data_IF_788862310743
#
_entry.id   IF_788862310743
#
_cell.length_a   1.000
_cell.length_b   1.000
_cell.length_c   1.000
_cell.angle_alpha   90.00
_cell.angle_beta   90.00
_cell.angle_gamma   90.00
#
_symmetry.space_group_name_H-M   'P 1'
#
loop_
_entity.id
_entity.type
_entity.pdbx_description
1 polymer ?
#
# COMPACT_ATOMS: atom_id res chain seq x y z
N UNK A 1 3.98 17.66 16.91
CA UNK A 1 2.38 17.27 16.18
C UNK A 1 2.76 17.91 14.49
N UNK A 2 3.18 16.80 13.94
CA UNK A 2 3.36 17.21 12.50
C UNK A 2 2.43 17.49 11.67
N UNK A 3 1.85 18.56 11.21
CA UNK A 3 0.76 19.02 10.32
C UNK A 3 1.15 19.20 8.86
N UNK A 4 1.41 18.00 8.19
CA UNK A 4 1.37 17.77 6.66
C UNK A 4 0.03 18.06 5.78
N UNK A 5 0.13 19.26 5.02
CA UNK A 5 -1.31 19.29 4.58
C UNK A 5 -0.98 18.22 3.18
N UNK A 6 -2.24 17.23 3.21
CA UNK A 6 -2.73 16.56 2.23
C UNK A 6 -3.56 16.96 1.12
N UNK A 7 -2.94 16.84 -0.10
CA UNK A 7 -3.83 17.28 -1.50
C UNK A 7 -3.53 16.42 -2.37
N UNK A 8 -4.76 16.70 -2.86
CA UNK A 8 -4.81 15.31 -4.04
C UNK A 8 -3.58 15.40 -5.33
N UNK A 9 -2.98 14.71 -6.22
CA UNK A 9 -1.81 14.93 -6.91
C UNK A 9 -2.59 15.80 -8.39
N UNK A 10 -2.08 17.30 -8.88
CA UNK A 10 -2.07 17.62 -10.00
C UNK A 10 -2.11 16.74 -10.77
N UNK A 11 -2.55 17.47 -12.09
CA UNK A 11 -2.38 16.52 -13.23
C UNK A 11 -0.65 15.87 -13.82
N UNK A 12 0.13 16.99 -13.35
CA UNK A 12 1.65 16.33 -13.55
C UNK A 12 2.40 15.93 -12.49
N UNK A 13 1.78 15.48 -11.05
CA UNK A 13 2.25 15.36 -9.74
C UNK A 13 1.54 13.77 -9.89
N UNK A 14 2.64 12.93 -9.35
CA UNK A 14 2.63 11.47 -9.04
C UNK A 14 2.55 11.53 -7.28
N UNK A 15 1.47 10.47 -6.79
CA UNK A 15 1.29 10.41 -5.54
C UNK A 15 2.52 10.20 -4.89
N UNK A 16 3.83 9.39 -5.43
CA UNK A 16 5.28 8.71 -5.16
C UNK A 16 6.56 9.70 -5.35
N UNK A 17 5.89 10.95 -5.71
CA UNK A 17 6.72 12.51 -6.01
C UNK A 17 6.25 13.79 -5.68
N UNK A 18 5.72 14.16 -4.08
CA UNK A 18 4.80 15.19 -3.91
C UNK A 18 5.87 16.08 -3.80
N UNK A 19 5.04 17.40 -3.90
CA UNK A 19 6.19 18.72 -3.47
C UNK A 19 6.45 18.88 -1.71
N UNK A 20 8.40 19.21 -2.15
CA UNK A 20 8.14 19.27 -0.53
C UNK A 20 7.03 19.54 0.38
N UNK A 21 7.00 18.89 1.57
CA UNK A 21 6.22 19.79 3.04
C UNK A 21 4.85 19.15 2.59
N UNK A 22 4.37 17.99 1.27
CA UNK A 22 2.65 17.85 1.33
C UNK A 22 3.11 16.30 0.93
N UNK A 23 2.14 15.99 0.99
CA UNK A 23 1.68 14.87 0.94
C UNK A 23 0.47 14.47 0.22
N UNK A 24 0.77 13.54 -1.05
CA UNK A 24 -0.35 13.27 -1.97
C UNK A 24 -0.91 12.00 -1.93
N UNK A 25 -1.84 11.87 -2.40
CA UNK A 25 -2.76 10.56 -2.28
C UNK A 25 -3.08 9.70 -3.78
N UNK A 26 -3.39 9.03 -3.89
CA UNK A 26 -3.98 8.04 -4.71
C UNK A 26 -5.32 7.91 -4.93
N UNK A 27 -6.10 9.13 -5.71
CA UNK A 27 -7.95 9.08 -5.94
C UNK A 27 -8.29 7.62 -6.09
N UNK A 28 -7.39 6.97 -6.72
CA UNK A 28 -7.84 5.40 -7.32
C UNK A 28 -7.78 4.34 -5.98
N UNK A 29 -6.80 4.83 -4.97
CA UNK A 29 -6.58 3.55 -3.49
C UNK A 29 -7.12 4.35 -2.47
N UNK A 30 -7.55 5.85 -2.39
CA UNK A 30 -8.56 5.96 -1.74
C UNK A 30 -10.07 5.36 -2.30
N UNK A 31 -10.53 5.51 -2.81
CA UNK A 31 -11.65 4.92 -3.56
C UNK A 31 -11.88 3.25 -3.29
N UNK A 32 -11.01 3.08 -3.41
CA UNK A 32 -10.69 1.84 -2.96
C UNK A 32 -10.96 1.41 -1.52
N UNK A 33 -11.04 1.83 -0.84
CA UNK A 33 -11.27 2.04 1.13
C UNK A 33 -9.64 1.81 1.56
N UNK A 34 -8.69 2.62 1.31
CA UNK A 34 -7.19 2.45 1.68
C UNK A 34 -7.23 3.94 2.15
N UNK A 35 -7.63 4.25 3.64
CA UNK A 35 -7.79 5.34 4.30
C UNK A 35 -7.00 5.44 5.22
N UNK A 36 -6.21 6.68 5.41
CA UNK A 36 -5.55 6.81 6.81
C UNK A 36 -6.53 6.86 8.12
N UNK A 37 -5.69 6.16 9.35
CA UNK A 37 -4.61 5.21 9.40
C UNK A 37 -4.76 4.32 8.87
N UNK A 38 -3.71 3.25 8.32
CA UNK A 38 -3.74 2.24 8.05
C UNK A 38 -4.24 1.11 8.91
N UNK A 39 -4.65 0.10 8.74
CA UNK A 39 -4.47 -1.05 9.61
C UNK A 39 -3.17 -1.09 10.15
N UNK A 40 -3.16 -1.60 11.29
CA UNK A 40 -1.57 -2.21 11.54
C UNK A 40 -1.05 -2.87 11.00
N UNK A 41 -1.56 -4.60 10.49
CA UNK A 41 -1.25 -5.66 9.50
C UNK A 41 -0.86 -5.07 8.09
N UNK A 42 -1.54 -3.51 7.83
CA UNK A 42 -1.14 -3.07 6.01
C UNK A 42 -0.09 -2.40 6.18
N UNK A 43 0.25 -1.62 7.61
CA UNK A 43 1.80 -1.21 7.93
C UNK A 43 2.54 -1.61 7.81
N UNK A 44 2.57 -3.21 8.36
CA UNK A 44 3.61 -4.09 8.90
C UNK A 44 4.12 -4.67 7.22
N UNK A 45 3.28 -4.85 6.31
CA UNK A 45 3.64 -5.39 5.18
C UNK A 45 4.28 -4.05 4.16
N UNK A 46 3.72 -3.26 4.70
CA UNK A 46 4.46 -2.26 3.44
C UNK A 46 5.88 -1.75 3.98
N UNK A 47 6.20 -1.31 5.32
CA UNK A 47 7.23 -1.55 6.05
C UNK A 47 8.11 -2.62 6.04
N UNK A 48 7.82 -3.82 5.90
CA UNK A 48 8.52 -4.78 5.69
C UNK A 48 9.54 -4.85 3.94
N UNK A 49 8.48 -4.39 3.15
CA UNK A 49 8.59 -4.10 1.52
C UNK A 49 9.58 -2.89 1.15
N UNK A 50 9.51 -2.06 2.61
CA UNK A 50 10.74 -0.66 2.53
C UNK A 50 9.75 0.46 1.40
N UNK A 51 8.88 0.29 1.28
CA UNK A 51 7.40 0.97 -0.16
C UNK A 51 6.60 2.52 0.72
N UNK A 52 6.34 3.11 0.06
CA UNK A 52 5.27 3.83 0.81
C UNK A 52 3.78 3.29 0.20
N UNK A 53 2.57 3.65 1.02
CA UNK A 53 1.34 3.06 0.80
C UNK A 53 0.52 3.55 -0.46
N UNK A 54 0.84 4.70 -0.95
CA UNK A 54 0.68 5.25 -2.37
C UNK A 54 1.97 4.43 -3.43
N UNK A 55 2.81 3.79 -3.35
CA UNK A 55 3.70 2.84 -4.46
C UNK A 55 2.66 1.80 -4.67
N UNK A 56 2.27 1.13 -3.86
CA UNK A 56 1.02 0.19 -4.07
C UNK A 56 0.17 0.02 -5.33
N UNK A 57 0.05 -0.65 -6.08
CA UNK A 57 -1.28 -0.78 -6.65
C UNK A 57 -2.00 -1.11 -5.79
N UNK A 58 -3.84 -1.00 -6.35
CA UNK A 58 -4.85 -1.12 -5.44
C UNK A 58 -5.03 -2.59 -5.29
N UNK A 59 -4.76 -3.36 -6.56
CA UNK A 59 -4.74 -4.97 -6.77
C UNK A 59 -3.97 -5.39 -5.60
N UNK A 60 -2.75 -5.09 -5.32
CA UNK A 60 -1.89 -5.51 -4.09
C UNK A 60 -2.42 -4.79 -2.48
N UNK A 61 -3.23 -4.30 -2.42
CA UNK A 61 -4.01 -4.19 -1.05
C UNK A 61 -4.78 -5.14 -0.68
N UNK A 62 -5.53 -5.47 -1.83
CA UNK A 62 -6.96 -6.70 -2.13
C UNK A 62 -6.16 -8.07 -1.50
N UNK A 63 -4.40 -7.81 -2.30
CA UNK A 63 -3.93 -9.49 -1.83
C UNK A 63 -3.54 -9.28 -0.13
N UNK A 64 -2.87 -8.20 -0.18
CA UNK A 64 -3.19 -7.74 1.88
C UNK A 64 -4.06 -8.29 2.55
N UNK A 65 -5.48 -7.49 2.43
CA UNK A 65 -6.09 -7.85 2.95
C UNK A 65 -6.68 -8.79 2.97
N UNK A 66 -7.10 -9.62 1.64
CA UNK A 66 -7.48 -11.10 1.41
C UNK A 66 -7.02 -12.05 1.96
N UNK A 67 -5.47 -11.78 2.55
CA UNK A 67 -4.42 -12.96 2.86
C UNK A 67 -4.77 -12.83 4.78
N UNK A 68 -4.95 -11.61 5.21
CA UNK A 68 -5.64 -11.49 6.72
C UNK A 68 -6.62 -11.90 6.66
N UNK A 69 -7.69 -11.38 6.19
CA UNK A 69 -8.90 -12.30 6.44
C UNK A 69 -9.06 -13.43 5.96
N UNK A 70 -8.27 -14.01 5.52
CA UNK A 70 -8.53 -15.47 4.91
C UNK A 70 -7.86 -16.44 6.33
N UNK A 71 -7.14 -15.86 6.60
CA UNK A 71 -6.18 -16.22 8.34
C UNK A 71 -7.09 -16.34 8.96
N UNK A 72 -7.68 -15.52 9.74
CA UNK A 72 -9.03 -14.85 10.40
C UNK A 72 -10.45 -16.10 10.42
N UNK A 73 -10.33 -16.21 9.43
CA UNK A 73 -11.68 -17.70 8.75
C UNK A 73 -10.96 -18.52 9.21
N UNK A 74 -9.68 -18.87 9.30
CA UNK A 74 -9.47 -20.22 9.51
C UNK A 74 -8.98 -20.40 10.85
N UNK A 75 -9.61 -19.29 11.83
CA UNK A 75 -8.70 -19.07 13.02
C UNK A 75 -7.35 -19.41 13.59
N UNK A 76 -6.29 -18.52 11.95
CA UNK A 76 -4.89 -18.18 12.41
C UNK A 76 -4.97 -16.82 13.27
N UNK A 77 -3.63 -16.19 13.88
CA UNK A 77 -3.23 -15.32 13.96
C UNK A 77 -3.35 -14.37 12.40
N UNK A 78 -2.94 -13.30 13.02
CA UNK A 78 -2.58 -11.99 11.88
C UNK A 78 -1.32 -12.91 10.99
N UNK A 79 -1.22 -13.01 9.80
CA UNK A 79 -0.26 -13.19 8.79
C UNK A 79 0.69 -12.34 9.17
N UNK A 80 2.26 -13.06 9.28
CA UNK A 80 3.34 -12.28 9.25
C UNK A 80 3.78 -11.59 7.68
N UNK A 81 4.75 -10.50 7.72
CA UNK A 81 4.81 -9.94 6.29
C UNK A 81 5.80 -11.11 5.81
N UNK A 82 6.41 -11.78 6.27
CA UNK A 82 7.26 -12.95 5.80
C UNK A 82 6.27 -14.18 4.93
N UNK A 83 5.41 -14.79 5.48
CA UNK A 83 4.52 -15.23 5.19
C UNK A 83 3.63 -14.59 3.86
N UNK A 84 3.24 -13.26 3.77
CA UNK A 84 2.22 -12.96 2.92
C UNK A 84 3.44 -12.71 1.69
N UNK A 85 5.25 -12.59 1.83
CA UNK A 85 6.15 -12.20 0.54
C UNK A 85 6.38 -14.00 0.39
N UNK A 86 5.59 -15.44 1.22
CA UNK A 86 5.86 -16.40 0.80
C UNK A 86 5.15 -16.46 -0.94
N UNK A 87 3.85 -15.43 -0.57
CA UNK A 87 2.46 -16.36 -1.63
C UNK A 87 2.61 -15.36 -2.60
N UNK A 88 3.13 -13.90 -1.84
CA UNK A 88 3.52 -12.81 -2.97
C UNK A 88 4.82 -12.15 -3.38
N UNK A 89 5.12 -11.45 -4.66
CA UNK A 89 6.33 -11.16 -4.88
C UNK A 89 5.90 -10.15 -5.11
N UNK A 90 6.33 -8.49 -4.79
CA UNK A 90 6.17 -7.46 -4.66
C UNK A 90 7.32 -7.10 -5.72
N UNK A 91 6.90 -6.90 -6.88
CA UNK A 91 8.27 -6.00 -7.91
C UNK A 91 7.57 -4.91 -8.71
N UNK A 92 8.72 -4.48 -8.93
CA UNK A 92 8.46 -2.61 -9.62
C UNK A 92 7.45 -2.79 -11.12
N UNK A 93 6.64 -1.90 -11.41
CA UNK A 93 6.18 -1.86 -12.67
C UNK A 93 7.11 -1.23 -13.46
N UNK A 94 7.37 -2.01 -14.34
CA UNK A 94 8.08 -1.10 -15.81
C UNK A 94 7.10 -0.26 -16.63
N UNK A 95 5.94 -0.16 -16.56
CA UNK A 95 5.34 0.56 -17.19
C UNK A 95 5.13 1.69 -16.47
N UNK A 96 5.01 1.96 -15.25
CA UNK A 96 4.90 2.74 -14.33
C UNK A 96 5.84 2.96 -13.05
N UNK A 97 6.92 3.62 -13.49
CA UNK A 97 8.00 4.00 -12.64
C UNK A 97 7.55 4.67 -11.17
N UNK A 98 8.37 4.06 -9.97
CA UNK A 98 7.65 4.15 -8.48
C UNK A 98 6.69 3.57 -7.82
N UNK A 99 5.81 2.62 -8.65
CA UNK A 99 4.47 2.51 -8.51
C UNK A 99 5.16 0.45 -8.38
N UNK A 100 4.69 -0.37 -7.68
CA UNK A 100 4.74 -2.03 -7.50
C UNK A 100 3.30 -2.56 -7.16
N UNK A 101 3.55 -3.74 -7.82
CA UNK A 101 2.52 -4.46 -7.55
C UNK A 101 3.07 -6.40 -7.28
N UNK A 102 2.38 -6.62 -6.47
CA UNK A 102 2.65 -8.36 -5.81
C UNK A 102 2.12 -8.91 -7.08
N UNK A 103 2.61 -10.13 -7.45
CA UNK A 103 2.26 -11.18 -8.65
C UNK A 103 2.56 -12.54 -7.53
N UNK A 104 1.54 -13.34 -8.15
CA UNK A 104 2.08 -14.65 -7.63
C UNK A 104 3.44 -15.00 -8.23
#
# INVERSE_FOLDING_TARGET
KISIPMRLPMEFNRPHTPPRGLASFSEAVLKCGVHLPLHPYIQSVIDYYGVVPFQLTPNTYRYIVGLYILYHKLGLETPSPEEFAWFYQVKSNPSDFGFFYASK
#
